data_IF_173657535082
#
_entry.id   IF_173657535082
#
_cell.length_a   1.000
_cell.length_b   1.000
_cell.length_c   1.000
_cell.angle_alpha   90.00
_cell.angle_beta   90.00
_cell.angle_gamma   90.00
#
_symmetry.space_group_name_H-M   'P 1'
#
loop_
_entity.id
_entity.type
_entity.pdbx_description
1 polymer ?
#
# COMPACT_ATOMS: atom_id res chain seq x y z
N UNK A 1 -17.63 31.15 -59.78
CA UNK A 1 -17.38 31.98 -59.07
C UNK A 1 -15.60 32.03 -58.70
N UNK A 2 -14.85 32.52 -59.72
CA UNK A 2 -14.14 33.23 -58.66
C UNK A 2 -12.98 32.77 -57.94
N UNK A 3 -11.96 32.08 -57.72
CA UNK A 3 -10.43 32.65 -57.88
C UNK A 3 -9.69 32.20 -56.98
N UNK A 4 -9.14 31.94 -57.23
CA UNK A 4 -7.87 31.77 -56.32
C UNK A 4 -6.88 32.82 -55.42
N UNK A 5 -6.27 32.91 -54.36
CA UNK A 5 -5.08 33.14 -54.09
C UNK A 5 -4.48 34.68 -53.78
N UNK A 6 -4.36 35.12 -52.49
CA UNK A 6 -3.07 35.32 -51.93
C UNK A 6 -2.75 35.33 -50.51
N UNK A 7 -1.10 34.86 -50.38
CA UNK A 7 -0.73 34.76 -49.20
C UNK A 7 -0.12 36.50 -49.27
N UNK A 8 0.19 36.65 -47.29
CA UNK A 8 0.70 37.85 -46.87
C UNK A 8 1.30 37.62 -45.40
N UNK A 9 2.62 37.07 -45.80
CA UNK A 9 3.42 36.55 -44.77
C UNK A 9 4.14 38.43 -43.64
N UNK A 10 4.23 38.37 -42.60
CA UNK A 10 4.44 39.35 -41.74
C UNK A 10 5.48 38.49 -40.88
N UNK A 11 6.79 38.81 -41.45
CA UNK A 11 7.96 38.82 -40.86
C UNK A 11 8.63 39.66 -39.91
N UNK A 12 8.86 39.77 -38.73
CA UNK A 12 9.36 40.73 -37.97
C UNK A 12 10.44 40.42 -36.74
N UNK A 13 11.50 40.50 -37.38
CA UNK A 13 12.62 39.93 -36.78
C UNK A 13 12.80 41.49 -35.93
N UNK A 14 13.23 41.33 -34.88
CA UNK A 14 13.84 41.60 -33.35
C UNK A 14 14.90 41.78 -32.78
N UNK A 15 15.81 41.88 -32.68
CA UNK A 15 16.92 41.15 -32.05
C UNK A 15 17.25 41.87 -30.65
N UNK A 16 17.54 41.03 -29.61
CA UNK A 16 17.61 41.78 -28.01
C UNK A 16 18.26 40.62 -27.48
N UNK A 17 19.80 41.01 -27.81
CA UNK A 17 20.92 40.84 -26.69
C UNK A 17 20.84 39.42 -25.67
N UNK A 18 21.29 37.99 -26.16
CA UNK A 18 22.37 37.19 -25.29
C UNK A 18 23.15 38.14 -24.41
N UNK A 19 23.26 37.54 -22.70
CA UNK A 19 23.61 37.52 -21.91
C UNK A 19 24.22 36.10 -21.56
N UNK A 20 25.79 35.81 -21.85
CA UNK A 20 26.11 34.87 -21.49
C UNK A 20 27.03 34.96 -20.43
N UNK A 21 26.47 34.90 -19.28
CA UNK A 21 27.49 34.53 -18.27
C UNK A 21 28.33 33.48 -18.02
N UNK A 22 29.83 33.67 -18.89
CA UNK A 22 30.45 32.38 -19.15
C UNK A 22 31.69 32.56 -17.51
N UNK A 23 31.40 32.08 -16.58
CA UNK A 23 32.40 31.74 -15.16
C UNK A 23 33.11 30.25 -15.47
N UNK A 24 34.50 30.49 -16.46
CA UNK A 24 35.34 29.59 -16.81
C UNK A 24 36.07 28.84 -15.52
N UNK A 25 36.30 28.07 -14.60
CA UNK A 25 37.56 27.57 -14.25
C UNK A 25 38.27 27.87 -13.00
N UNK A 26 37.64 25.93 -12.58
CA UNK A 26 38.61 25.96 -11.46
C UNK A 26 39.11 24.34 -11.91
N UNK A 27 40.24 23.61 -12.32
CA UNK A 27 40.21 22.33 -12.27
C UNK A 27 40.78 21.98 -11.29
N UNK A 28 40.54 20.49 -10.84
CA UNK A 28 41.02 19.84 -9.70
C UNK A 28 40.55 18.52 -10.07
N UNK A 29 41.06 17.60 -10.91
CA UNK A 29 41.11 15.91 -10.59
C UNK A 29 41.75 16.03 -9.16
N UNK A 30 40.62 14.89 -8.67
CA UNK A 30 41.39 13.98 -6.88
C UNK A 30 40.16 13.95 -6.55
N UNK A 31 39.87 12.43 -6.23
CA UNK A 31 38.73 12.37 -5.01
C UNK A 31 37.20 12.38 -5.40
N UNK A 32 36.65 11.36 -5.92
CA UNK A 32 35.11 11.51 -5.56
C UNK A 32 34.84 10.71 -4.13
N UNK A 33 35.03 12.03 -3.02
CA UNK A 33 34.52 11.35 -1.65
C UNK A 33 33.05 11.88 -2.24
N UNK A 34 32.08 10.42 -1.89
CA UNK A 34 30.92 10.10 -1.74
C UNK A 34 30.51 11.04 -0.23
N UNK A 35 29.58 11.53 -0.26
CA UNK A 35 28.35 11.89 1.04
C UNK A 35 28.94 13.64 1.88
N UNK A 36 28.74 14.60 0.79
CA UNK A 36 27.78 15.61 1.49
C UNK A 36 26.91 15.92 1.09
N UNK A 37 25.86 15.94 1.91
CA UNK A 37 24.03 16.25 1.23
C UNK A 37 23.61 17.06 0.60
N UNK A 38 23.51 16.93 -0.65
CA UNK A 38 22.86 18.04 -1.32
C UNK A 38 21.34 18.26 -0.41
N UNK A 39 21.27 19.46 -0.58
CA UNK A 39 19.14 19.52 0.09
C UNK A 39 18.77 18.82 -1.15
N UNK A 40 17.40 18.32 0.08
CA UNK A 40 16.42 17.28 -0.75
C UNK A 40 16.07 17.89 -2.10
N UNK A 41 16.19 17.20 -3.09
CA UNK A 41 15.63 18.00 -4.97
C UNK A 41 14.31 17.83 -3.88
N UNK A 42 13.72 19.50 -5.18
CA UNK A 42 12.22 19.92 -4.82
C UNK A 42 11.09 19.05 -5.70
N UNK A 43 9.98 18.25 -4.35
CA UNK A 43 9.58 17.44 -5.47
C UNK A 43 9.88 16.04 -4.82
N UNK A 44 10.85 15.36 -4.47
CA UNK A 44 12.11 14.36 -4.35
C UNK A 44 11.84 14.04 -2.68
N UNK A 45 11.28 13.12 -2.19
CA UNK A 45 11.65 12.55 -0.44
C UNK A 45 12.54 10.86 -0.97
N UNK A 46 13.47 11.10 -0.13
CA UNK A 46 14.40 10.02 -0.26
C UNK A 46 15.19 9.70 1.23
N UNK A 47 13.82 9.60 2.42
CA UNK A 47 14.28 9.18 3.84
C UNK A 47 15.47 10.30 4.76
N UNK A 48 16.12 11.09 4.19
CA UNK A 48 17.28 12.32 4.47
C UNK A 48 16.24 12.95 5.85
N UNK A 49 15.12 12.88 5.95
CA UNK A 49 14.51 13.81 6.97
C UNK A 49 13.25 13.15 7.62
N UNK A 50 12.92 13.35 8.81
CA UNK A 50 11.50 12.66 9.22
C UNK A 50 9.95 12.77 8.61
N UNK A 51 10.12 14.25 8.23
CA UNK A 51 9.27 15.24 7.91
C UNK A 51 9.68 15.67 6.20
N UNK A 52 8.80 16.06 5.42
CA UNK A 52 9.35 16.62 4.12
C UNK A 52 7.74 17.07 3.01
N UNK A 53 7.59 18.51 2.63
CA UNK A 53 6.35 18.73 2.35
C UNK A 53 6.73 19.25 0.56
N UNK A 54 5.42 19.13 -0.27
CA UNK A 54 5.77 19.42 -1.46
C UNK A 54 4.43 20.41 -1.66
N UNK A 55 4.33 21.75 -2.20
CA UNK A 55 3.83 22.39 -1.78
C UNK A 55 3.19 23.28 -3.22
N UNK A 56 3.35 21.79 -4.59
CA UNK A 56 2.49 22.47 -5.51
C UNK A 56 2.46 21.33 -6.20
N UNK A 57 2.45 20.17 -6.08
CA UNK A 57 2.33 18.88 -7.12
C UNK A 57 2.46 17.89 -6.59
N UNK A 58 3.20 16.83 -7.48
CA UNK A 58 3.28 15.52 -7.70
C UNK A 58 4.75 15.60 -6.50
N UNK A 59 4.88 14.57 -6.13
CA UNK A 59 5.89 13.91 -4.82
C UNK A 59 6.59 12.53 -5.24
N UNK A 60 7.72 12.33 -5.33
CA UNK A 60 8.46 10.91 -5.57
C UNK A 60 8.73 10.92 -4.54
N UNK A 61 8.45 9.83 -3.73
CA UNK A 61 8.93 9.18 -2.49
C UNK A 61 10.36 7.66 -2.80
N UNK A 62 11.11 7.93 -3.05
CA UNK A 62 11.90 6.45 -3.60
C UNK A 62 13.24 6.25 -2.64
N UNK A 63 13.42 4.88 -2.42
CA UNK A 63 14.43 4.00 -1.20
C UNK A 63 15.84 4.85 -2.03
N UNK A 64 16.73 5.18 -1.17
CA UNK A 64 18.14 5.88 -1.32
C UNK A 64 19.07 5.08 -1.64
N UNK A 65 19.73 4.77 -3.07
CA UNK A 65 20.70 4.04 -3.36
C UNK A 65 21.91 3.59 -2.26
N UNK A 66 21.98 4.40 -1.17
CA UNK A 66 22.65 4.16 0.65
C UNK A 66 22.09 2.98 1.00
N UNK A 67 20.36 3.21 0.92
CA UNK A 67 20.05 2.55 1.89
C UNK A 67 19.78 0.85 0.69
N UNK A 68 19.39 0.77 -0.06
CA UNK A 68 19.41 -0.09 -1.25
C UNK A 68 20.72 -1.06 -0.75
N UNK A 69 21.83 -0.70 -1.15
CA UNK A 69 23.39 -1.13 -1.01
C UNK A 69 23.62 -1.40 0.78
N UNK A 70 22.72 -0.71 1.70
CA UNK A 70 23.24 -1.29 2.86
C UNK A 70 22.22 -2.74 3.01
N UNK A 71 21.32 -2.67 2.62
CA UNK A 71 19.91 -4.17 2.62
C UNK A 71 21.31 -5.23 2.02
N UNK A 72 22.26 -5.11 1.51
CA UNK A 72 23.42 -6.26 1.20
C UNK A 72 22.69 -7.03 0.01
N UNK A 73 23.37 -8.26 -0.02
CA UNK A 73 22.54 -9.67 -0.22
C UNK A 73 21.26 -10.70 0.26
N UNK A 74 21.24 -10.11 1.67
CA UNK A 74 20.48 -10.72 2.46
C UNK A 74 18.80 -10.37 1.93
N UNK A 75 18.36 -9.20 2.02
CA UNK A 75 17.43 -8.27 1.31
C UNK A 75 17.07 -8.34 0.12
N UNK A 76 16.13 -8.02 -0.71
CA UNK A 76 15.83 -7.39 -1.73
C UNK A 76 14.40 -6.38 -1.99
N UNK A 77 14.83 -5.39 -2.06
CA UNK A 77 13.65 -4.80 -1.81
C UNK A 77 12.52 -4.70 -3.16
N UNK A 78 11.25 -4.82 -2.74
CA UNK A 78 10.08 -5.12 -3.76
C UNK A 78 9.55 -4.19 -4.74
N UNK A 79 9.70 -3.09 -3.83
CA UNK A 79 9.11 -1.44 -4.36
C UNK A 79 10.16 -0.44 -4.10
N UNK A 80 10.53 0.11 -5.09
CA UNK A 80 11.23 0.87 -5.12
C UNK A 80 11.61 2.62 -4.94
N UNK A 81 10.39 2.83 -5.66
CA UNK A 81 9.78 4.12 -5.70
C UNK A 81 8.36 4.00 -5.77
N UNK A 82 7.85 5.56 -5.55
CA UNK A 82 5.86 5.89 -5.45
C UNK A 82 6.16 7.49 -6.04
N UNK A 83 5.33 7.83 -6.90
CA UNK A 83 4.99 8.76 -7.46
C UNK A 83 3.74 9.62 -6.87
N UNK A 84 3.68 10.51 -6.29
CA UNK A 84 2.55 10.74 -5.53
C UNK A 84 1.40 11.90 -6.24
N UNK A 85 0.63 11.86 -7.08
CA UNK A 85 0.01 12.62 -7.53
C UNK A 85 -1.67 12.75 -7.06
N UNK A 86 -1.85 14.21 -6.39
CA UNK A 86 -3.22 14.54 -5.81
C UNK A 86 -4.39 13.99 -6.81
N UNK A 87 -4.91 13.59 -6.68
CA UNK A 87 -6.79 13.33 -7.48
C UNK A 87 -7.66 13.84 -6.86
N UNK A 88 -8.02 15.32 -7.94
CA UNK A 88 -9.63 15.75 -7.62
C UNK A 88 -10.53 14.81 -7.83
N UNK A 89 -11.01 15.31 -6.56
CA UNK A 89 -12.83 14.54 -6.19
C UNK A 89 -13.85 15.20 -6.72
N UNK A 90 -15.17 14.68 -7.24
CA UNK A 90 -16.46 15.26 -7.04
C UNK A 90 -16.86 15.78 -6.09
N UNK A 91 -16.75 16.45 -5.60
CA UNK A 91 -16.80 16.99 -3.79
C UNK A 91 -15.84 17.52 -2.83
N UNK A 92 -15.73 17.94 -1.83
CA UNK A 92 -15.05 18.43 -0.56
C UNK A 92 -14.70 17.34 0.79
N UNK A 93 -15.58 16.55 0.56
CA UNK A 93 -15.55 15.60 1.67
C UNK A 93 -14.33 14.57 2.06
N UNK A 94 -13.43 14.14 1.12
CA UNK A 94 -12.09 13.60 0.92
C UNK A 94 -11.55 13.94 0.43
N UNK A 95 -10.01 13.28 -0.06
CA UNK A 95 -8.98 14.02 -0.79
C UNK A 95 -8.52 12.39 -1.08
N UNK A 96 -8.20 12.55 -2.06
CA UNK A 96 -7.25 11.56 -2.62
C UNK A 96 -5.81 11.66 -3.22
N UNK A 97 -5.11 10.47 -3.01
CA UNK A 97 -3.56 10.46 -3.78
C UNK A 97 -3.83 9.18 -4.81
N UNK A 98 -2.94 9.32 -6.20
CA UNK A 98 -2.71 8.25 -7.10
C UNK A 98 -1.26 8.02 -6.49
N UNK A 99 -1.01 6.86 -6.45
CA UNK A 99 0.77 6.47 -6.10
C UNK A 99 0.67 5.63 -7.28
N UNK A 100 1.94 6.18 -8.74
CA UNK A 100 2.22 5.16 -9.26
C UNK A 100 3.46 4.23 -8.81
N UNK A 101 3.17 3.16 -8.42
CA UNK A 101 4.14 2.53 -8.04
C UNK A 101 5.23 1.96 -8.70
N UNK A 102 6.70 2.20 -8.54
CA UNK A 102 7.68 1.01 -9.10
C UNK A 102 7.96 0.04 -8.96
N UNK A 103 7.72 -1.32 -9.00
CA UNK A 103 8.44 -2.44 -8.68
C UNK A 103 9.53 -2.59 -8.80
N UNK A 104 10.78 -3.35 -7.96
CA UNK A 104 12.04 -3.59 -8.46
C UNK A 104 11.78 -5.27 -8.73
N UNK A 105 12.71 -5.46 -10.00
CA UNK A 105 13.20 -7.22 -10.53
C UNK A 105 11.47 -7.51 -10.79
N UNK A 106 11.49 -8.91 -9.89
CA UNK A 106 9.90 -9.68 -9.81
C UNK A 106 9.35 -9.26 -8.48
N UNK A 107 9.38 -8.15 -8.11
CA UNK A 107 8.71 -7.98 -6.91
C UNK A 107 7.06 -7.71 -7.09
N UNK A 108 6.42 -6.96 -8.10
CA UNK A 108 4.43 -7.36 -8.76
C UNK A 108 4.36 -8.58 -8.45
N UNK A 109 5.06 -9.79 -9.31
CA UNK A 109 5.03 -11.04 -9.22
C UNK A 109 4.79 -11.87 -7.43
N UNK A 110 5.83 -11.42 -6.75
CA UNK A 110 6.37 -11.68 -5.07
C UNK A 110 4.83 -10.91 -4.43
N UNK A 111 4.71 -9.76 -4.44
CA UNK A 111 3.68 -8.92 -3.92
C UNK A 111 2.03 -9.37 -3.99
N UNK A 112 1.90 -9.68 -5.13
CA UNK A 112 0.82 -9.90 -5.77
C UNK A 112 0.54 -11.57 -5.33
N UNK A 113 1.53 -12.15 -5.15
CA UNK A 113 1.16 -13.71 -5.07
C UNK A 113 0.16 -13.95 -3.67
N UNK A 114 -0.56 -14.78 -3.86
CA UNK A 114 -1.74 -15.23 -2.76
C UNK A 114 -1.01 -15.57 -1.27
N UNK A 115 -1.14 -15.10 0.08
CA UNK A 115 -0.69 -15.66 1.00
C UNK A 115 -0.55 -16.83 1.76
N UNK A 116 -2.02 -17.62 1.21
CA UNK A 116 -2.62 -18.89 1.37
C UNK A 116 -3.08 -19.09 -0.06
N UNK A 117 -2.60 -20.32 -0.49
CA UNK A 117 -3.24 -21.05 -1.42
C UNK A 117 -4.84 -21.15 -0.99
N UNK A 118 -5.82 -21.76 -2.35
CA UNK A 118 -7.31 -21.86 -1.90
C UNK A 118 -7.13 -23.23 -0.75
N UNK A 119 -6.12 -24.12 -1.26
CA UNK A 119 -5.96 -25.59 -0.28
C UNK A 119 -5.88 -24.95 1.50
N UNK A 120 -4.79 -24.66 1.78
CA UNK A 120 -4.03 -23.76 2.40
C UNK A 120 -5.58 -23.22 3.37
N UNK A 121 -6.11 -22.39 2.74
CA UNK A 121 -7.42 -21.31 3.41
C UNK A 121 -8.52 -22.70 3.57
N UNK A 122 -8.88 -23.18 2.93
CA UNK A 122 -9.73 -24.36 3.07
C UNK A 122 -9.45 -24.78 4.25
N UNK A 123 -8.25 -25.62 4.39
CA UNK A 123 -7.82 -26.21 5.81
C UNK A 123 -8.24 -25.03 7.02
N UNK A 124 -7.41 -23.76 6.52
CA UNK A 124 -7.54 -23.15 8.15
C UNK A 124 -9.50 -22.87 8.46
N UNK A 125 -10.19 -22.73 7.35
CA UNK A 125 -11.45 -22.41 7.54
C UNK A 125 -11.93 -24.11 8.83
N UNK A 126 -11.73 -25.19 7.50
CA UNK A 126 -12.11 -26.09 8.54
C UNK A 126 -11.52 -26.34 9.87
N UNK A 127 -10.29 -26.58 10.10
CA UNK A 127 -9.84 -25.85 11.35
C UNK A 127 -10.62 -25.12 12.48
N UNK A 128 -11.31 -23.82 11.62
CA UNK A 128 -11.70 -23.03 12.61
C UNK A 128 -13.04 -23.29 12.59
N UNK A 129 -13.76 -24.04 11.68
CA UNK A 129 -14.82 -24.62 11.95
C UNK A 129 -15.40 -25.61 13.21
N UNK A 130 -14.33 -26.71 12.77
CA UNK A 130 -14.10 -27.93 13.81
C UNK A 130 -13.91 -27.21 15.47
N UNK A 131 -13.67 -26.42 15.85
CA UNK A 131 -12.49 -25.71 16.86
C UNK A 131 -14.01 -25.07 17.32
N UNK A 132 -14.96 -24.48 16.59
CA UNK A 132 -15.90 -23.30 16.75
C UNK A 132 -17.35 -24.31 17.20
N UNK A 133 -17.17 -25.10 16.44
CA UNK A 133 -18.59 -26.29 15.88
C UNK A 133 -18.59 -27.96 16.61
N UNK A 134 -17.53 -28.61 16.10
CA UNK A 134 -17.23 -29.47 16.28
C UNK A 134 -16.73 -29.98 17.67
N UNK A 135 -15.54 -29.00 18.36
CA UNK A 135 -15.24 -29.05 19.32
C UNK A 135 -15.83 -29.26 20.62
N UNK A 136 -17.28 -28.50 20.80
CA UNK A 136 -18.15 -27.85 21.67
C UNK A 136 -19.33 -28.90 21.43
N UNK A 137 -19.28 -29.47 20.21
CA UNK A 137 -20.31 -30.75 20.31
C UNK A 137 -19.70 -31.80 20.89
N UNK A 138 -18.53 -32.72 20.63
CA UNK A 138 -17.65 -33.39 21.04
C UNK A 138 -17.56 -33.62 22.75
N UNK A 139 -16.92 -32.31 22.93
CA UNK A 139 -17.32 -31.99 24.71
C UNK A 139 -18.56 -32.34 25.28
N UNK A 140 -19.60 -31.60 24.68
CA UNK A 140 -20.82 -31.94 25.29
C UNK A 140 -21.19 -33.47 25.35
N UNK A 141 -20.78 -34.17 24.38
CA UNK A 141 -21.32 -35.83 24.03
C UNK A 141 -20.62 -36.41 25.07
N UNK A 142 -19.25 -35.65 25.66
CA UNK A 142 -18.07 -36.82 26.19
C UNK A 142 -19.03 -36.11 27.74
N UNK A 143 -19.18 -35.15 28.03
CA UNK A 143 -19.95 -34.61 29.67
C UNK A 143 -21.28 -35.38 29.55
N UNK A 144 -22.10 -35.33 28.96
CA UNK A 144 -23.45 -35.86 29.34
C UNK A 144 -23.94 -37.51 28.46
N UNK A 145 -23.00 -38.23 27.58
CA UNK A 145 -23.37 -39.09 27.80
C UNK A 145 -24.14 -39.17 26.36
N UNK A 146 -24.38 -38.27 25.86
CA UNK A 146 -25.37 -38.26 24.68
C UNK A 146 -25.46 -38.69 23.22
N UNK A 147 -25.16 -39.55 23.22
CA UNK A 147 -24.38 -39.77 21.70
C UNK A 147 -25.33 -39.78 20.42
N UNK A 148 -26.64 -39.17 20.77
CA UNK A 148 -27.51 -38.38 19.60
C UNK A 148 -27.15 -37.39 18.40
N UNK A 149 -25.98 -36.79 19.03
CA UNK A 149 -24.98 -36.09 18.66
C UNK A 149 -23.69 -36.77 18.08
N UNK A 150 -23.75 -37.44 17.93
CA UNK A 150 -22.07 -38.44 17.42
C UNK A 150 -22.02 -38.20 15.68
N UNK A 151 -21.39 -37.05 15.04
CA UNK A 151 -21.27 -37.19 13.97
C UNK A 151 -19.91 -37.76 13.12
N UNK A 152 -19.79 -38.62 12.28
CA UNK A 152 -18.97 -39.30 11.60
C UNK A 152 -18.41 -38.35 10.64
N UNK A 153 -19.04 -37.34 9.97
CA UNK A 153 -18.46 -36.13 8.69
C UNK A 153 -18.70 -34.93 9.31
N UNK A 154 -19.04 -34.12 8.66
CA UNK A 154 -19.14 -32.54 8.73
C UNK A 154 -20.71 -32.66 8.99
N UNK A 155 -21.29 -32.00 10.22
CA UNK A 155 -23.00 -31.70 10.74
C UNK A 155 -23.38 -31.03 9.32
N UNK A 156 -24.72 -31.22 9.22
CA UNK A 156 -25.58 -30.54 8.90
C UNK A 156 -26.28 -29.37 9.57
N UNK A 157 -26.81 -28.47 8.97
CA UNK A 157 -27.68 -27.07 9.80
C UNK A 157 -28.61 -27.92 10.31
N UNK A 158 -29.32 -29.03 10.23
CA UNK A 158 -30.26 -29.41 10.90
C UNK A 158 -29.49 -30.38 12.58
N UNK A 159 -28.54 -30.58 12.01
CA UNK A 159 -27.68 -31.48 13.70
C UNK A 159 -27.20 -30.02 14.21
N UNK A 160 -26.74 -29.23 14.12
CA UNK A 160 -26.31 -28.08 14.38
C UNK A 160 -27.25 -27.44 14.95
N UNK A 161 -28.73 -26.95 14.25
CA UNK A 161 -29.99 -26.74 15.08
C UNK A 161 -30.55 -27.45 16.41
N UNK A 162 -30.32 -28.87 15.97
CA UNK A 162 -30.85 -30.15 17.08
C UNK A 162 -29.94 -29.95 18.20
N UNK A 163 -28.36 -29.53 17.99
CA UNK A 163 -27.34 -29.91 18.82
C UNK A 163 -27.89 -28.42 19.86
N UNK A 164 -28.05 -27.41 19.29
CA UNK A 164 -28.41 -26.00 20.27
C UNK A 164 -29.59 -26.21 21.14
N UNK A 165 -30.31 -26.99 20.68
CA UNK A 165 -31.73 -27.38 21.42
C UNK A 165 -31.65 -28.18 22.08
N UNK A 166 -30.53 -29.33 21.90
CA UNK A 166 -30.45 -30.28 23.06
C UNK A 166 -29.22 -29.92 23.88
N UNK A 167 -28.30 -29.04 23.96
CA UNK A 167 -27.38 -28.16 25.10
C UNK A 167 -27.86 -27.27 25.42
N UNK A 168 -29.35 -26.55 25.56
CA UNK A 168 -29.91 -25.25 25.96
C UNK A 168 -28.33 -24.51 26.68
N UNK A 169 -27.42 -24.30 25.41
CA UNK A 169 -26.54 -23.71 25.81
C UNK A 169 -25.96 -21.99 25.34
N UNK A 170 -26.30 -21.32 26.01
CA UNK A 170 -26.18 -19.56 25.48
C UNK A 170 -25.36 -19.26 24.86
N UNK A 171 -23.99 -20.05 24.68
CA UNK A 171 -22.56 -20.09 24.33
C UNK A 171 -23.18 -20.87 22.50
N UNK A 172 -23.90 -21.41 22.08
CA UNK A 172 -24.07 -21.74 20.91
C UNK A 172 -25.31 -21.30 20.12
N UNK A 173 -25.80 -20.00 20.48
CA UNK A 173 -26.66 -19.35 19.61
C UNK A 173 -26.46 -19.03 18.32
N UNK A 174 -25.04 -18.42 18.25
CA UNK A 174 -24.17 -17.69 16.95
C UNK A 174 -23.93 -19.32 16.07
N UNK A 175 -23.84 -19.84 16.62
CA UNK A 175 -23.03 -21.78 15.81
C UNK A 175 -23.89 -22.11 14.40
N UNK A 176 -25.21 -21.20 14.22
CA UNK A 176 -25.65 -21.50 12.68
C UNK A 176 -25.19 -20.43 11.96
N UNK A 177 -25.22 -19.18 12.57
CA UNK A 177 -24.60 -17.94 11.58
C UNK A 177 -23.35 -18.22 11.14
N UNK A 178 -22.20 -18.67 12.03
CA UNK A 178 -21.01 -18.73 12.34
C UNK A 178 -20.57 -20.14 10.90
N UNK A 179 -21.99 -21.51 10.80
CA UNK A 179 -21.40 -22.18 10.35
C UNK A 179 -22.17 -21.87 9.19
N UNK A 180 -23.35 -20.99 8.54
CA UNK A 180 -23.63 -20.16 7.09
C UNK A 180 -22.88 -19.40 6.56
N UNK A 181 -22.27 -18.53 7.73
CA UNK A 181 -21.02 -17.89 6.99
C UNK A 181 -20.26 -18.80 6.53
N UNK A 182 -19.36 -19.44 6.95
CA UNK A 182 -18.47 -20.79 6.36
C UNK A 182 -18.95 -21.20 5.43
N UNK A 183 -20.16 -21.79 5.40
CA UNK A 183 -20.87 -22.03 3.58
C UNK A 183 -20.48 -21.87 2.63
N UNK A 184 -21.03 -20.07 3.11
CA UNK A 184 -20.76 -19.17 1.78
C UNK A 184 -19.64 -18.61 1.68
N UNK A 185 -18.74 -18.93 2.52
CA UNK A 185 -16.97 -18.28 2.53
C UNK A 185 -16.86 -18.57 1.25
N UNK A 186 -16.41 -17.83 0.38
CA UNK A 186 -15.55 -17.75 -0.86
C UNK A 186 -14.15 -17.54 -0.60
N UNK A 187 -13.56 -18.56 -1.05
CA UNK A 187 -11.68 -18.26 -1.40
C UNK A 187 -11.31 -16.59 -1.87
N UNK A 188 -11.14 -15.92 -1.63
CA UNK A 188 -10.69 -14.42 -2.10
C UNK A 188 -9.28 -14.35 -1.91
N UNK A 189 -8.32 -14.79 -2.88
CA UNK A 189 -6.82 -14.69 -2.57
C UNK A 189 -6.19 -12.94 -2.13
N UNK A 190 -5.82 -13.08 -1.00
CA UNK A 190 -5.09 -12.10 -0.29
C UNK A 190 -3.39 -11.54 -0.95
N UNK A 191 -3.44 -10.82 -1.77
CA UNK A 191 -1.55 -10.74 -1.62
C UNK A 191 -0.78 -10.84 -0.65
N UNK A 192 0.38 -10.72 -0.37
CA UNK A 192 1.42 -10.71 0.82
C UNK A 192 1.24 -9.29 0.70
N UNK A 193 1.27 -8.22 0.12
CA UNK A 193 1.72 -6.89 0.54
C UNK A 193 0.12 -6.72 0.93
N UNK A 194 0.21 -6.08 2.21
CA UNK A 194 -0.41 -5.50 3.02
C UNK A 194 -1.49 -4.34 2.06
N UNK A 195 -0.84 -3.55 1.87
CA UNK A 195 -1.23 -2.41 1.22
C UNK A 195 -2.66 -3.00 -0.25
N UNK A 196 -2.16 -3.94 -1.29
CA UNK A 196 -3.01 -4.42 -1.88
C UNK A 196 -4.10 -5.22 -1.05
N UNK A 197 -3.60 -6.13 -0.33
CA UNK A 197 -4.65 -7.09 0.20
C UNK A 197 -5.62 -6.25 0.70
N UNK A 198 -5.62 -5.17 1.46
CA UNK A 198 -7.27 -3.70 1.53
C UNK A 198 -7.71 -3.49 0.51
N UNK A 199 -6.76 -3.39 -0.60
CA UNK A 199 -7.51 -2.63 -2.18
C UNK A 199 -8.34 -3.17 -2.44
N UNK A 200 -9.47 -2.05 -3.31
CA UNK A 200 -10.33 -2.41 -3.87
C UNK A 200 -10.11 -2.46 -5.36
N UNK A 201 -11.34 -2.88 -6.51
CA UNK A 201 -10.47 -2.71 -7.55
C UNK A 201 -10.63 -1.06 -7.95
N UNK A 202 -10.09 -0.82 -8.91
CA UNK A 202 -9.85 0.47 -9.38
C UNK A 202 -11.52 1.33 -9.95
N UNK A 203 -12.19 0.19 -10.40
CA UNK A 203 -13.37 0.41 -10.80
C UNK A 203 -14.09 0.51 -9.92
N UNK A 204 -14.43 0.01 -8.57
CA UNK A 204 -15.34 0.41 -7.83
C UNK A 204 -15.58 1.71 -7.19
N UNK A 205 -14.27 2.84 -7.35
CA UNK A 205 -14.07 3.97 -7.01
C UNK A 205 -15.10 5.05 -7.68
N UNK A 206 -16.76 5.09 -6.80
CA UNK A 206 -17.25 6.47 -7.35
C UNK A 206 -16.47 7.90 -7.14
N UNK A 207 -15.85 8.63 -7.69
CA UNK A 207 -15.17 9.60 -7.22
C UNK A 207 -16.66 10.97 -6.84
N UNK A 208 -17.87 10.52 -7.74
CA UNK A 208 -18.52 11.52 -7.05
C UNK A 208 -19.24 11.45 -5.76
N UNK A 209 -19.42 10.43 -5.43
CA UNK A 209 -19.81 10.08 -4.28
C UNK A 209 -18.45 9.03 -3.52
N UNK A 210 -16.93 9.83 -2.81
CA UNK A 210 -15.94 8.58 -2.97
C UNK A 210 -16.12 8.24 -1.31
N UNK A 211 -15.90 6.28 -0.89
CA UNK A 211 -15.49 6.26 0.29
C UNK A 211 -13.83 6.15 0.41
N UNK A 212 -13.45 6.17 1.82
CA UNK A 212 -12.16 6.16 2.56
C UNK A 212 -11.62 4.67 1.88
N UNK A 213 -10.56 4.68 1.75
CA UNK A 213 -10.20 3.23 0.93
C UNK A 213 -8.90 3.08 -0.07
N UNK A 214 -8.48 1.83 -0.29
CA UNK A 214 -7.63 2.38 -1.20
C UNK A 214 -8.17 1.38 -2.20
N UNK A 215 -7.49 1.83 -3.35
CA UNK A 215 -8.27 1.05 -4.87
C UNK A 215 -7.22 1.11 -5.91
N UNK A 216 -7.14 0.13 -6.64
CA UNK A 216 -5.57 -0.34 -7.16
C UNK A 216 -6.70 -0.73 -8.31
N UNK A 217 -5.39 -0.41 -9.68
CA UNK A 217 -5.63 -1.10 -11.13
C UNK A 217 -5.27 -2.43 -10.97
N UNK A 218 -5.76 -2.88 -12.33
CA UNK A 218 -5.89 -4.42 -12.77
C UNK A 218 -4.74 -4.75 -13.15
N UNK A 219 -3.39 -3.76 -13.06
CA UNK A 219 -1.98 -4.09 -13.51
C UNK A 219 -1.37 -3.81 -12.13
N UNK A 220 -1.87 -3.23 -11.32
CA UNK A 220 -1.27 -3.15 -9.84
C UNK A 220 0.08 -1.77 -9.84
N UNK A 221 -0.46 -0.78 -10.80
CA UNK A 221 0.08 -0.14 -10.75
C UNK A 221 0.01 1.37 -10.53
N UNK A 222 -1.38 1.40 -10.36
CA UNK A 222 -1.80 2.53 -9.61
C UNK A 222 -2.67 2.73 -8.76
N UNK A 223 -2.32 3.14 -7.40
CA UNK A 223 -2.87 2.24 -6.45
C UNK A 223 -3.40 4.35 -5.89
N UNK A 224 -5.11 4.19 -5.68
CA UNK A 224 -5.44 5.21 -5.49
C UNK A 224 -6.12 5.71 -3.77
N UNK A 225 -5.44 6.12 -2.91
CA UNK A 225 -5.85 6.27 -1.40
C UNK A 225 -6.82 7.47 -1.41
N UNK A 226 -7.80 6.96 -0.77
CA UNK A 226 -9.14 8.49 -0.77
C UNK A 226 -8.69 8.07 1.26
N UNK A 227 -8.75 9.38 1.49
CA UNK A 227 -8.85 9.72 2.87
C UNK A 227 -9.33 11.46 3.58
N UNK A 228 -9.41 11.39 4.76
CA UNK A 228 -10.19 12.26 5.54
C UNK A 228 -8.86 13.59 4.90
N UNK A 229 -9.70 14.42 4.05
CA UNK A 229 -8.53 15.97 3.96
C UNK A 229 -8.25 16.71 5.09
N UNK A 230 -6.38 16.50 5.32
CA UNK A 230 -5.94 17.48 6.37
C UNK A 230 -5.79 18.84 6.21
N UNK A 231 -6.33 19.08 7.76
CA UNK A 231 -6.85 20.54 7.88
C UNK A 231 -5.41 21.25 7.81
N UNK A 232 -3.98 20.54 7.91
CA UNK A 232 -2.98 21.66 7.40
C UNK A 232 -1.77 20.47 6.92
N UNK A 233 -0.57 21.40 6.89
CA UNK A 233 0.78 20.20 6.56
C UNK A 233 1.01 19.19 7.55
N UNK A 234 1.12 20.01 8.60
CA UNK A 234 1.63 19.24 10.14
C UNK A 234 0.43 18.51 10.56
N UNK A 235 -0.60 18.07 10.00
CA UNK A 235 -1.90 17.35 10.67
C UNK A 235 -1.46 15.95 10.75
N UNK A 236 -1.08 14.97 11.58
CA UNK A 236 -0.92 13.53 11.19
C UNK A 236 -1.75 12.94 10.50
N UNK A 237 -1.60 12.72 9.32
CA UNK A 237 -2.84 12.14 8.22
C UNK A 237 -2.72 10.86 8.49
N UNK A 238 -3.68 10.41 7.84
CA UNK A 238 -4.33 8.62 8.09
C UNK A 238 -3.71 7.62 7.44
N UNK A 239 -3.07 8.43 6.46
CA UNK A 239 -2.52 8.29 4.95
C UNK A 239 -1.03 7.46 5.01
N UNK A 240 -0.93 6.35 4.94
CA UNK A 240 0.15 5.33 5.21
C UNK A 240 0.61 4.71 3.88
N UNK A 241 1.20 4.82 3.90
CA UNK A 241 2.31 4.12 2.35
C UNK A 241 3.76 3.56 3.07
N UNK A 242 4.20 2.25 2.63
CA UNK A 242 4.84 1.54 3.18
C UNK A 242 5.81 0.79 1.53
N UNK A 243 7.27 0.58 1.78
CA UNK A 243 8.13 -0.13 0.90
C UNK A 243 8.46 -1.76 1.58
N UNK A 244 7.89 -2.37 0.67
CA UNK A 244 8.35 -3.98 0.99
C UNK A 244 9.70 -4.72 0.74
N UNK A 245 10.10 -5.14 1.46
CA UNK A 245 11.32 -6.31 1.35
C UNK A 245 11.01 -7.55 1.49
N UNK A 246 11.81 -8.52 0.12
CA UNK A 246 11.87 -9.51 0.63
C UNK A 246 12.91 -10.13 1.50
N UNK A 247 12.82 -10.78 2.76
CA UNK A 247 14.45 -11.25 3.80
C UNK A 247 13.60 -12.16 4.13
N UNK A 248 14.63 -13.21 4.30
CA UNK A 248 14.35 -14.59 4.70
C UNK A 248 13.25 -15.85 4.44
N UNK A 249 12.77 -15.28 3.48
CA UNK A 249 12.05 -15.79 2.54
C UNK A 249 10.90 -15.23 2.88
N UNK A 250 10.31 -14.20 3.84
CA UNK A 250 9.03 -13.46 3.94
C UNK A 250 9.38 -11.91 2.94
N UNK A 251 7.85 -11.48 3.03
CA UNK A 251 7.62 -10.29 2.66
C UNK A 251 7.48 -9.09 3.99
N UNK A 252 8.27 -8.35 4.11
CA UNK A 252 8.68 -8.03 5.50
C UNK A 252 8.58 -6.23 4.81
N UNK A 253 7.97 -5.21 5.93
CA UNK A 253 8.08 -3.89 5.74
C UNK A 253 9.10 -3.25 5.94
N UNK A 254 10.18 -2.54 4.84
CA UNK A 254 11.49 -2.51 5.39
C UNK A 254 11.58 -0.28 5.51
N UNK A 255 10.79 0.46 4.77
CA UNK A 255 10.21 1.12 5.33
C UNK A 255 8.72 2.14 5.15
N UNK A 256 8.58 3.03 5.92
CA UNK A 256 7.46 3.09 5.84
C UNK A 256 7.16 5.35 5.93
N UNK A 257 5.71 5.57 5.30
CA UNK A 257 6.02 6.74 5.14
C UNK A 257 4.26 7.30 5.15
N UNK A 258 3.99 8.25 6.50
CA UNK A 258 3.26 8.61 6.75
C UNK A 258 2.63 9.90 5.94
N UNK A 259 1.29 10.40 5.47
CA UNK A 259 1.51 11.15 4.49
C UNK A 259 -0.10 12.04 5.07
N UNK A 260 0.16 13.00 4.52
CA UNK A 260 -1.38 14.29 4.90
C UNK A 260 -1.21 14.73 3.65
N UNK A 261 -2.75 14.79 3.07
CA UNK A 261 -3.20 14.78 1.86
C UNK A 261 -4.04 16.16 1.86
N UNK A 262 -3.94 17.63 1.57
CA UNK A 262 -4.95 18.84 1.56
C UNK A 262 -5.48 18.71 0.45
N UNK A 263 -6.83 19.63 0.31
CA UNK A 263 -7.86 19.91 -0.89
C UNK A 263 -7.26 20.63 -1.69
N UNK A 264 -6.08 21.60 -1.38
CA UNK A 264 -5.06 22.44 -2.26
C UNK A 264 -4.47 21.27 -3.24
N UNK A 265 -4.40 19.78 -3.43
CA UNK A 265 -3.17 18.92 -3.46
C UNK A 265 -1.97 19.03 -2.92
N UNK A 266 -1.91 19.45 -1.78
CA UNK A 266 -0.80 19.63 -0.61
C UNK A 266 -0.36 18.03 -0.55
N UNK A 267 0.82 17.66 -0.36
CA UNK A 267 1.12 16.44 -0.40
C UNK A 267 2.07 16.28 1.11
N UNK A 268 2.12 16.00 2.29
CA UNK A 268 3.39 15.90 2.68
C UNK A 268 3.92 15.04 3.56
N UNK A 269 4.86 14.40 3.68
CA UNK A 269 5.58 13.34 4.36
C UNK A 269 5.32 14.05 6.16
N UNK A 270 4.36 13.63 7.17
CA UNK A 270 4.52 13.81 8.32
C UNK A 270 5.20 12.66 9.24
N UNK A 271 5.14 11.50 8.92
CA UNK A 271 6.95 10.89 9.53
C UNK A 271 6.99 9.78 8.48
N UNK A 272 8.60 9.65 8.80
CA UNK A 272 8.79 8.48 7.93
C UNK A 272 9.71 7.83 8.61
N UNK A 273 10.35 6.09 8.40
CA UNK A 273 10.74 5.47 9.65
C UNK A 273 11.34 4.41 8.04
N UNK A 274 12.48 3.91 8.56
CA UNK A 274 13.38 2.61 8.00
C UNK A 274 13.13 1.89 9.19
N UNK A 275 12.92 0.70 9.11
CA UNK A 275 13.31 -0.09 9.98
C UNK A 275 14.70 -1.47 9.76
N UNK A 276 15.50 -1.42 10.87
CA UNK A 276 16.25 -2.07 11.30
C UNK A 276 17.41 -0.81 10.33
N UNK A 277 17.43 0.24 9.91
CA UNK A 277 18.38 1.24 9.41
C UNK A 277 18.52 2.60 10.00
N UNK A 278 19.33 3.31 10.18
CA UNK A 278 19.59 4.64 10.28
C UNK A 278 20.45 5.32 10.14
N UNK A 279 21.03 6.63 9.80
CA UNK A 279 21.74 7.26 8.85
C UNK A 279 22.80 7.40 10.33
N UNK A 280 24.29 7.16 9.91
CA UNK A 280 25.65 7.60 10.68
C UNK A 280 25.67 8.95 10.32
N UNK A 281 26.75 9.77 11.31
CA UNK A 281 27.47 10.85 10.88
C UNK A 281 27.40 11.62 9.96
N UNK A 282 28.13 10.40 8.86
CA UNK A 282 28.45 10.79 7.60
C UNK A 282 27.03 10.64 6.50
N UNK A 283 25.96 11.01 7.13
CA UNK A 283 25.18 10.64 6.44
C UNK A 283 24.43 9.01 5.32
N UNK A 284 25.35 8.10 6.01
CA UNK A 284 25.41 7.30 5.23
C UNK A 284 24.39 5.99 6.05
N UNK A 285 23.57 5.08 5.24
CA UNK A 285 22.88 4.16 5.31
C UNK A 285 23.76 2.87 6.66
N UNK A 286 23.43 2.81 7.33
CA UNK A 286 23.73 1.42 8.37
C UNK A 286 22.99 0.84 9.03
N UNK A 287 23.34 -0.49 9.49
CA UNK A 287 21.87 -1.41 10.12
C UNK A 287 21.94 -0.53 11.47
N UNK A 288 20.78 -0.61 12.47
CA UNK A 288 21.02 -0.13 13.73
C UNK A 288 21.39 -1.27 14.98
#
# INVERSE_FOLDING_TARGET
>A
MRAQITKKTVTSIAAGAAMLLALTGCSGGGQTSAGIDAAPEQGVFEFQTPRYGSDSGELLIRLPEGLVSALGGDAEPLVTEAVLTPRELDGAKYCAVDLSITYAGEGEVVLTKPTKTEAEWREGEELSLRDYAIEPIADYINETGDTSLVFQDRPSMEQIEKFIDTADSYFLQDLPEAYEAYLASEYKPKPEWSVLSSASPASELDESAPEPGSYITSDNRLLTIVDSCAASPADDGGTVFTFPVLAGGDVETLAEVKLSIMKSGTITVTSSEVDGFVRDTDGNWIAD
#
